data_IF_023650366354
#
_entry.id   IF_023650366354
#
_cell.length_a   1.000
_cell.length_b   1.000
_cell.length_c   1.000
_cell.angle_alpha   90.00
_cell.angle_beta   90.00
_cell.angle_gamma   90.00
#
_symmetry.space_group_name_H-M   'P 1'
#
loop_
_entity.id
_entity.type
_entity.pdbx_description
1 polymer ?
#
# COMPACT_ATOMS: atom_id res chain seq x y z
N UNK A 1 -9.93 30.61 42.71
CA UNK A 1 -9.41 29.86 43.35
C UNK A 1 -9.95 28.48 42.80
N UNK A 2 -9.95 28.22 41.47
CA UNK A 2 -8.88 27.50 40.92
C UNK A 2 -8.42 26.11 40.93
N UNK A 3 -8.87 25.24 39.82
CA UNK A 3 -7.89 24.56 39.09
C UNK A 3 -8.38 24.03 37.96
N UNK A 4 -7.42 24.21 36.78
CA UNK A 4 -8.00 23.83 35.85
C UNK A 4 -7.39 22.21 35.07
N UNK A 5 -7.96 21.62 33.58
CA UNK A 5 -7.09 20.76 33.21
C UNK A 5 -7.65 19.81 33.73
N UNK A 6 -8.24 18.65 32.74
CA UNK A 6 -8.16 18.63 31.35
C UNK A 6 -9.38 17.74 30.23
N UNK A 7 -9.48 18.58 29.43
CA UNK A 7 -10.72 17.93 28.41
C UNK A 7 -10.53 18.17 27.08
N UNK A 8 -9.04 17.57 26.87
CA UNK A 8 -8.64 17.57 25.19
C UNK A 8 -7.83 16.39 24.96
N UNK A 9 -8.91 15.33 24.53
CA UNK A 9 -8.59 14.13 23.72
C UNK A 9 -10.16 13.81 23.87
N UNK A 10 -10.81 14.21 22.59
CA UNK A 10 -10.99 12.54 22.02
C UNK A 10 -11.72 13.06 20.38
N UNK A 11 -10.97 13.94 19.78
CA UNK A 11 -11.27 14.36 18.46
C UNK A 11 -10.78 13.44 16.70
N UNK A 12 -10.31 12.88 17.25
CA UNK A 12 -9.25 11.88 16.19
C UNK A 12 -9.36 11.10 16.23
N UNK A 13 -10.00 10.19 17.24
CA UNK A 13 -10.58 8.75 17.82
C UNK A 13 -11.32 8.41 17.01
N UNK A 14 -12.17 9.80 16.85
CA UNK A 14 -13.91 9.38 15.95
C UNK A 14 -13.70 8.68 14.00
N UNK A 15 -12.95 9.44 13.64
CA UNK A 15 -12.88 9.70 12.45
C UNK A 15 -11.89 8.50 11.77
N UNK A 16 -10.85 7.88 12.73
CA UNK A 16 -10.14 6.49 12.79
C UNK A 16 -11.20 5.47 12.34
N UNK A 17 -11.49 5.55 13.39
CA UNK A 17 -13.04 4.24 13.83
C UNK A 17 -14.10 4.59 12.42
N UNK A 18 -14.47 5.77 12.01
CA UNK A 18 -15.39 5.44 11.12
C UNK A 18 -14.73 4.92 9.97
N UNK A 19 -13.02 5.73 9.43
CA UNK A 19 -12.69 4.94 8.55
C UNK A 19 -12.52 3.48 8.34
N UNK A 20 -12.42 3.09 9.47
CA UNK A 20 -12.32 1.50 9.84
C UNK A 20 -13.50 0.68 9.75
N UNK A 21 -14.27 1.48 9.99
CA UNK A 21 -15.91 0.38 10.10
C UNK A 21 -16.32 0.87 7.64
N UNK A 22 -16.00 1.93 7.40
CA UNK A 22 -15.96 1.41 5.75
C UNK A 22 -14.90 1.22 4.93
N UNK A 23 -13.96 0.64 5.48
CA UNK A 23 -13.07 -0.14 5.07
C UNK A 23 -13.43 -1.59 5.17
N UNK A 24 -13.88 -1.65 6.86
CA UNK A 24 -14.52 -3.22 6.71
C UNK A 24 -15.90 -3.42 6.01
N UNK A 25 -16.67 -2.54 5.75
CA UNK A 25 -17.61 -2.52 4.68
C UNK A 25 -17.22 -3.10 3.64
N UNK A 26 -16.98 -1.92 2.84
CA UNK A 26 -16.17 -2.47 1.72
C UNK A 26 -15.66 -3.61 1.53
N UNK A 27 -14.31 -4.09 2.40
CA UNK A 27 -13.77 -5.25 2.26
C UNK A 27 -15.04 -6.51 2.52
N UNK A 28 -16.11 -6.04 3.24
CA UNK A 28 -17.33 -7.23 3.20
C UNK A 28 -17.86 -7.22 1.75
N UNK A 29 -18.04 -6.14 0.27
CA UNK A 29 -18.07 -5.82 -0.09
C UNK A 29 -17.28 -6.25 -1.41
N UNK A 30 -16.42 -6.72 -1.08
CA UNK A 30 -15.04 -7.15 -1.76
C UNK A 30 -15.60 -8.07 -2.22
N UNK A 31 -15.61 -8.50 -3.96
CA UNK A 31 -15.73 -9.43 -4.73
C UNK A 31 -14.71 -11.28 -4.33
N UNK A 32 -15.83 -12.32 -4.25
CA UNK A 32 -15.53 -13.05 -3.36
C UNK A 32 -13.75 -14.13 -3.87
N UNK A 33 -13.59 -13.20 -5.08
CA UNK A 33 -12.18 -13.40 -5.50
C UNK A 33 -10.99 -12.66 -4.85
N UNK A 34 -11.15 -11.45 -3.97
CA UNK A 34 -10.20 -11.02 -2.99
C UNK A 34 -10.19 -11.47 -1.64
N UNK A 35 -10.99 -11.92 -0.90
CA UNK A 35 -11.26 -12.89 -0.31
C UNK A 35 -10.22 -14.31 -0.12
N UNK A 36 -10.69 -14.96 -1.22
CA UNK A 36 -9.95 -16.09 -1.64
C UNK A 36 -8.78 -16.07 -2.24
N UNK A 37 -8.20 -14.39 -2.81
CA UNK A 37 -6.70 -14.44 -2.57
C UNK A 37 -6.10 -14.12 -1.77
N UNK A 38 -6.38 -13.20 -0.91
CA UNK A 38 -6.01 -12.54 0.50
C UNK A 38 -6.06 -14.15 1.58
N UNK A 39 -7.24 -15.16 1.56
CA UNK A 39 -6.88 -16.25 2.29
C UNK A 39 -5.59 -17.26 1.85
N UNK A 40 -5.67 -17.21 0.14
CA UNK A 40 -4.17 -17.88 -0.12
C UNK A 40 -2.92 -17.52 0.25
N UNK A 41 -3.31 -16.29 0.00
CA UNK A 41 -1.45 -15.72 0.64
C UNK A 41 -1.56 -16.04 2.08
N UNK A 42 -2.68 -15.87 2.76
CA UNK A 42 -2.13 -15.99 4.22
C UNK A 42 -1.56 -17.30 4.74
N UNK A 43 -2.16 -18.38 4.12
CA UNK A 43 -1.89 -19.78 4.04
C UNK A 43 -0.71 -19.65 3.24
N UNK A 44 -0.15 -18.92 3.19
CA UNK A 44 1.37 -19.47 1.91
C UNK A 44 2.39 -18.39 2.71
N UNK A 45 1.87 -17.52 2.89
CA UNK A 45 2.57 -17.00 4.50
C UNK A 45 3.02 -17.62 6.08
N UNK A 46 1.98 -18.66 6.17
CA UNK A 46 2.32 -19.41 7.43
C UNK A 46 2.61 -20.69 7.19
N UNK A 47 2.92 -20.98 5.69
CA UNK A 47 3.63 -22.51 5.48
C UNK A 47 4.93 -21.66 4.60
N UNK A 48 5.14 -21.13 4.19
CA UNK A 48 5.99 -21.21 3.35
C UNK A 48 7.10 -20.00 3.46
N UNK A 49 6.22 -18.83 4.81
CA UNK A 49 7.35 -17.66 5.06
C UNK A 49 6.93 -16.29 3.57
N UNK A 50 6.84 -15.47 4.48
CA UNK A 50 7.09 -13.92 3.37
C UNK A 50 7.73 -13.92 2.12
N UNK A 51 8.75 -14.45 2.70
CA UNK A 51 10.03 -14.09 1.45
C UNK A 51 10.00 -15.39 -0.08
N UNK A 52 9.07 -16.45 0.45
CA UNK A 52 9.18 -17.55 -0.48
C UNK A 52 8.29 -17.02 -1.67
N UNK A 53 8.56 -17.04 -3.02
CA UNK A 53 8.38 -16.51 -4.43
C UNK A 53 6.35 -16.82 -4.91
N UNK A 54 6.59 -18.14 -4.27
CA UNK A 54 4.90 -18.25 -4.31
C UNK A 54 4.13 -17.75 -3.44
N UNK A 55 4.33 -17.06 -1.93
CA UNK A 55 3.63 -16.31 -1.31
C UNK A 55 3.81 -14.58 -1.90
N UNK A 56 4.98 -14.67 -2.35
CA UNK A 56 5.23 -13.13 -2.88
C UNK A 56 4.25 -12.62 -4.85
N UNK A 57 4.14 -14.00 -4.95
CA UNK A 57 2.52 -13.58 -5.91
C UNK A 57 1.31 -14.05 -5.42
N UNK A 58 1.34 -14.86 -4.53
CA UNK A 58 -0.09 -14.69 -4.20
C UNK A 58 -0.69 -13.22 -3.35
N UNK A 59 0.48 -12.80 -2.63
CA UNK A 59 0.68 -11.16 -1.74
C UNK A 59 0.11 -9.93 -3.34
N UNK A 60 1.03 -10.41 -4.60
CA UNK A 60 0.79 -9.30 -5.56
C UNK A 60 -0.42 -9.70 -6.10
N UNK A 61 -1.00 -10.70 -6.38
CA UNK A 61 -2.74 -11.04 -6.71
C UNK A 61 -3.60 -10.54 -5.89
N UNK A 62 -3.20 -10.85 -4.72
CA UNK A 62 -4.84 -10.01 -3.55
C UNK A 62 -4.57 -8.82 -3.71
N UNK A 63 -3.37 -7.79 -3.48
CA UNK A 63 -3.39 -6.47 -4.29
C UNK A 63 -3.66 -6.06 -5.28
N UNK A 64 -3.48 -6.60 -6.39
CA UNK A 64 -4.66 -6.47 -7.82
C UNK A 64 -5.78 -6.90 -7.70
N UNK A 65 -6.36 -7.14 -6.57
CA UNK A 65 -8.07 -7.36 -6.52
C UNK A 65 -8.44 -6.90 -5.24
N UNK A 66 -7.16 -6.08 -4.62
CA UNK A 66 -7.59 -5.15 -3.47
C UNK A 66 -8.62 -3.96 -4.14
N UNK A 67 -9.62 -3.44 -3.13
CA UNK A 67 -10.51 -2.09 -3.70
C UNK A 67 -9.87 -1.09 -3.41
N UNK A 68 -9.78 0.08 -4.38
CA UNK A 68 -9.40 1.39 -3.91
C UNK A 68 -9.75 1.77 -2.56
N UNK A 69 -10.34 1.42 -1.79
CA UNK A 69 -10.53 2.19 -0.31
C UNK A 69 -9.39 1.65 0.44
N UNK A 70 -9.05 0.03 0.61
CA UNK A 70 -8.26 -0.75 1.14
C UNK A 70 -6.67 -0.22 1.02
N UNK A 71 -6.68 -0.11 -0.33
CA UNK A 71 -5.47 0.10 -1.38
C UNK A 71 -5.18 2.02 0.10
N UNK A 72 -6.27 2.79 -0.36
CA UNK A 72 -5.75 4.04 0.29
C UNK A 72 -5.39 3.74 1.54
N UNK A 73 -6.05 2.86 2.67
CA UNK A 73 -6.24 2.40 4.27
C UNK A 73 -4.18 2.31 3.93
N UNK A 74 -4.29 0.96 3.19
CA UNK A 74 -3.07 0.93 3.60
C UNK A 74 -1.51 1.46 2.91
N UNK A 75 -2.11 2.09 2.27
CA UNK A 75 -1.13 3.48 2.04
C UNK A 75 -1.38 4.50 2.79
N UNK A 76 -2.23 4.87 3.62
CA UNK A 76 -2.50 5.49 5.05
C UNK A 76 -1.38 5.10 5.85
N UNK A 77 -1.62 3.69 6.34
CA UNK A 77 -1.07 3.06 7.34
C UNK A 77 0.67 2.63 6.96
N UNK A 78 0.53 2.38 5.57
CA UNK A 78 2.10 2.58 5.16
C UNK A 78 2.96 3.82 5.35
N UNK A 79 2.19 4.84 5.33
CA UNK A 79 2.45 6.04 5.85
C UNK A 79 2.66 6.61 7.02
N UNK A 80 1.72 6.08 7.97
CA UNK A 80 1.80 6.40 9.38
C UNK A 80 3.28 5.45 10.11
N UNK A 81 3.05 4.72 9.23
CA UNK A 81 4.02 3.79 10.25
C UNK A 81 5.53 4.18 9.41
N UNK A 82 5.75 5.02 8.43
CA UNK A 82 6.76 6.14 8.09
C UNK A 82 7.60 4.24 7.53
N UNK A 83 6.66 3.54 6.53
CA UNK A 83 7.28 1.83 6.05
C UNK A 83 7.33 2.31 4.20
N UNK A 84 6.72 3.88 3.73
CA UNK A 84 6.92 4.31 2.55
C UNK A 84 7.98 5.49 2.52
N UNK A 85 8.41 5.63 1.55
CA UNK A 85 8.78 7.42 1.12
C UNK A 85 7.47 8.62 1.26
N UNK A 86 7.80 9.66 1.56
CA UNK A 86 6.89 11.32 0.65
C UNK A 86 6.61 10.60 -0.42
N UNK A 87 5.60 11.07 -1.36
CA UNK A 87 4.99 11.13 -2.86
C UNK A 87 5.33 12.03 -3.41
N UNK A 88 6.68 11.78 -4.12
CA UNK A 88 7.29 13.35 -5.36
C UNK A 88 6.34 14.12 -5.69
N UNK A 89 4.93 13.20 -6.20
CA UNK A 89 3.64 13.73 -6.74
C UNK A 89 2.39 13.08 -6.41
N UNK A 90 1.37 13.52 -7.26
CA UNK A 90 0.39 12.74 -8.10
C UNK A 90 -0.33 12.30 -9.10
N UNK A 91 -0.61 11.32 -9.36
CA UNK A 91 -1.24 11.16 -10.52
C UNK A 91 -2.68 11.79 -11.01
N UNK A 92 -3.47 12.02 -12.30
CA UNK A 92 -4.61 12.99 -11.96
C UNK A 92 -6.20 12.01 -11.15
N UNK A 93 -5.75 10.95 -11.11
CA UNK A 93 -6.86 10.27 -10.36
C UNK A 93 -6.63 9.92 -8.57
N UNK A 94 -5.21 11.23 -8.09
CA UNK A 94 -4.76 11.80 -7.17
C UNK A 94 -4.12 10.55 -6.14
N UNK A 95 -3.58 9.45 -6.95
CA UNK A 95 -2.63 8.29 -6.66
C UNK A 95 -1.71 8.88 -6.30
N UNK A 96 -0.63 8.32 -5.11
CA UNK A 96 0.41 9.35 -4.66
C UNK A 96 1.98 8.25 -6.14
N UNK A 97 2.48 9.28 -6.38
CA UNK A 97 3.24 8.59 -7.25
C UNK A 97 5.13 8.85 -6.56
N UNK A 98 5.89 7.80 -6.23
CA UNK A 98 7.22 7.70 -5.95
C UNK A 98 8.20 7.36 -6.46
N UNK A 99 9.12 8.20 -6.35
CA UNK A 99 10.50 8.34 -6.91
C UNK A 99 11.15 6.97 -7.02
N UNK A 100 11.77 6.11 -7.74
CA UNK A 100 12.47 5.32 -7.30
C UNK A 100 13.90 5.45 -6.18
N UNK A 101 14.48 6.89 -6.48
CA UNK A 101 15.23 7.44 -5.56
C UNK A 101 14.65 7.19 -3.88
N UNK A 102 13.48 7.93 -3.94
CA UNK A 102 13.10 8.16 -2.58
C UNK A 102 12.89 6.36 -1.86
N UNK A 103 12.43 5.46 -3.32
CA UNK A 103 12.33 4.20 -2.33
C UNK A 103 13.35 3.67 -1.86
N UNK A 104 14.66 4.15 -2.49
CA UNK A 104 15.94 3.20 -2.57
C UNK A 104 16.34 3.49 -1.16
N UNK A 105 15.67 5.44 -1.17
CA UNK A 105 17.02 6.10 -0.17
C UNK A 105 16.57 5.32 1.33
N UNK A 106 15.15 4.78 1.45
CA UNK A 106 14.16 4.78 2.27
C UNK A 106 14.29 3.14 2.92
N UNK A 107 14.90 2.45 1.73
CA UNK A 107 14.93 1.10 2.25
C UNK A 107 16.29 0.94 2.09
N UNK A 108 17.28 1.66 2.34
CA UNK A 108 18.85 1.80 2.73
C UNK A 108 19.48 1.32 1.31
N UNK A 109 18.93 1.19 -0.01
CA UNK A 109 19.20 0.54 -0.98
C UNK A 109 19.94 1.08 -1.74
N UNK A 110 20.99 0.71 -2.32
CA UNK A 110 21.39 1.41 -3.95
C UNK A 110 19.87 1.40 -4.83
N UNK A 111 20.36 2.17 -5.86
CA UNK A 111 19.71 2.40 -6.96
C UNK A 111 19.73 1.47 -7.59
N UNK A 112 20.78 0.67 -7.95
CA UNK A 112 21.23 0.05 -9.05
C UNK A 112 20.25 -1.59 -8.56
N UNK A 113 20.09 -1.63 -7.06
CA UNK A 113 19.74 -2.65 -6.27
C UNK A 113 17.96 -2.51 -6.29
N UNK A 114 17.53 -1.33 -6.18
CA UNK A 114 16.42 -0.87 -6.08
C UNK A 114 15.92 -0.59 -7.46
N UNK A 115 16.59 -0.97 -8.60
CA UNK A 115 16.51 -1.07 -9.99
C UNK A 115 16.26 -2.67 -10.23
N UNK A 116 16.96 -3.22 -9.77
CA UNK A 116 16.76 -4.59 -10.29
C UNK A 116 15.52 -5.35 -9.04
N UNK A 117 15.42 -4.89 -8.25
CA UNK A 117 13.82 -5.17 -7.19
C UNK A 117 12.50 -4.64 -7.96
N UNK A 118 12.93 -3.80 -8.82
CA UNK A 118 11.58 -3.31 -9.61
C UNK A 118 11.47 -3.98 -10.55
N UNK A 119 12.69 -4.35 -11.47
CA UNK A 119 12.13 -5.25 -12.46
C UNK A 119 12.01 -6.50 -12.25
N UNK A 120 12.26 -7.12 -10.67
CA UNK A 120 12.08 -8.35 -10.78
C UNK A 120 10.39 -8.09 -10.19
N UNK A 121 9.87 -7.40 -9.85
CA UNK A 121 8.54 -7.16 -9.40
C UNK A 121 8.00 -6.84 -10.60
N UNK A 122 8.01 -6.21 -11.70
CA UNK A 122 7.67 -5.87 -13.18
C UNK A 122 7.39 -7.38 -13.94
N UNK A 123 8.35 -8.32 -13.68
CA UNK A 123 8.73 -9.88 -14.64
C UNK A 123 7.31 -10.77 -13.91
N UNK A 124 7.24 -10.50 -12.61
CA UNK A 124 6.08 -11.15 -11.60
C UNK A 124 4.92 -10.81 -11.89
N UNK A 125 4.83 -9.37 -12.23
CA UNK A 125 3.55 -9.06 -12.25
C UNK A 125 3.06 -8.92 -13.36
N UNK A 126 4.17 -9.20 -14.84
CA UNK A 126 4.00 -9.66 -16.39
C UNK A 126 3.52 -11.01 -16.42
N UNK A 127 4.37 -12.07 -15.21
CA UNK A 127 3.69 -13.52 -15.96
C UNK A 127 2.73 -13.13 -14.97
N UNK A 128 2.08 -12.78 -14.50
CA UNK A 128 0.99 -13.18 -13.52
C UNK A 128 -0.34 -11.97 -14.37
N UNK A 129 0.00 -11.63 -15.72
CA UNK A 129 -1.06 -10.91 -16.25
C UNK A 129 -1.12 -9.75 -15.55
N UNK A 130 -0.61 -8.88 -14.74
CA UNK A 130 -1.12 -8.03 -14.16
C UNK A 130 -0.53 -6.72 -14.74
N UNK A 131 -1.06 -5.13 -14.70
CA UNK A 131 -0.80 -3.99 -15.58
C UNK A 131 0.42 -3.54 -14.81
N UNK A 132 1.59 -3.48 -15.66
CA UNK A 132 2.77 -2.07 -14.90
C UNK A 132 2.34 -1.28 -13.86
N UNK A 133 3.10 -0.99 -13.41
CA UNK A 133 2.88 -0.23 -12.10
C UNK A 133 3.83 1.19 -12.47
N UNK A 134 4.38 1.42 -13.53
CA UNK A 134 4.76 2.30 -13.74
C UNK A 134 4.36 3.08 -13.86
N UNK A 135 4.27 4.57 -14.03
CA UNK A 135 3.51 5.82 -14.10
C UNK A 135 4.81 6.90 -15.52
N UNK A 136 3.92 7.24 -16.24
CA UNK A 136 5.08 8.22 -16.81
C UNK A 136 5.06 9.54 -15.82
N UNK A 137 6.36 10.16 -15.39
CA UNK A 137 6.36 11.60 -15.15
C UNK A 137 6.07 12.61 -15.70
N UNK A 138 5.51 12.54 -16.96
CA UNK A 138 5.24 13.29 -17.47
C UNK A 138 3.82 13.98 -17.28
N UNK A 139 3.11 12.67 -16.57
CA UNK A 139 1.74 12.33 -16.29
C UNK A 139 1.36 12.65 -14.68
N UNK A 140 2.85 13.00 -13.96
CA UNK A 140 2.90 13.60 -12.80
C UNK A 140 2.55 14.77 -12.02
N UNK A 141 1.31 15.05 -11.32
CA UNK A 141 1.17 16.66 -10.68
C UNK A 141 2.45 16.78 -9.37
N UNK A 142 3.55 17.19 -9.89
CA UNK A 142 4.60 17.10 -8.50
C UNK A 142 4.32 18.00 -8.10
N UNK A 143 4.50 18.08 -6.49
CA UNK A 143 4.20 19.01 -5.40
C UNK A 143 5.66 19.64 -5.29
N UNK A 144 5.16 20.81 -5.81
CA UNK A 144 6.48 22.07 -5.50
C UNK A 144 6.34 23.25 -4.52
#
# INVERSE_FOLDING_TARGET
MDDCCDSHQTHDEDAAETHEIEVARQVAESTPEFMAAMSACLRLVETLGMDHPDTTRAMQRAMALSPPSLNAFMADKARELDLIPEADGYTDDGQPVYSLEAIAAKLGMSMDEAKQAMDAMLADRAALGLPAVLIDPATVHRKH
#
